data_IF_262104298581
#
_entry.id   IF_262104298581
#
_cell.length_a   1.000
_cell.length_b   1.000
_cell.length_c   1.000
_cell.angle_alpha   90.00
_cell.angle_beta   90.00
_cell.angle_gamma   90.00
#
_symmetry.space_group_name_H-M   'P 1'
#
loop_
_entity.id
_entity.type
_entity.pdbx_description
1 polymer ?
#
# COMPACT_ATOMS: atom_id res chain seq x y z
N UNK A 1 -25.90 -16.64 -5.26
CA UNK A 1 -24.66 -15.93 -5.84
C UNK A 1 -24.51 -14.46 -5.21
N UNK A 2 -23.73 -14.54 -3.75
CA UNK A 2 -23.94 -13.17 -3.11
C UNK A 2 -22.74 -12.79 -2.92
N UNK A 3 -22.28 -11.69 -3.93
CA UNK A 3 -21.18 -10.53 -4.11
C UNK A 3 -20.11 -11.08 -2.96
N UNK A 4 -19.11 -11.82 -3.07
CA UNK A 4 -17.60 -11.87 -2.69
C UNK A 4 -16.76 -11.69 -4.16
N UNK A 5 -16.79 -9.99 -4.57
CA UNK A 5 -15.96 -9.50 -5.19
C UNK A 5 -14.27 -9.50 -5.03
N UNK A 6 -13.60 -10.90 -5.52
CA UNK A 6 -12.35 -11.02 -5.19
C UNK A 6 -11.73 -10.86 -4.54
N UNK A 7 -10.94 -12.20 -4.01
CA UNK A 7 -10.31 -12.34 -2.68
C UNK A 7 -8.82 -11.12 -2.84
N UNK A 8 -8.32 -11.12 -4.62
CA UNK A 8 -7.64 -10.17 -4.27
C UNK A 8 -7.38 -8.79 -5.14
N UNK A 9 -8.44 -8.43 -5.57
CA UNK A 9 -8.87 -7.13 -6.37
C UNK A 9 -8.97 -6.02 -5.37
N UNK A 10 -9.87 -6.72 -3.90
CA UNK A 10 -10.11 -5.29 -2.98
C UNK A 10 -8.75 -5.27 -1.58
N UNK A 11 -7.90 -6.28 -2.19
CA UNK A 11 -6.34 -5.78 -1.67
C UNK A 11 -5.39 -5.22 -2.07
N UNK A 12 -5.41 -5.42 -3.58
CA UNK A 12 -4.71 -4.56 -4.42
C UNK A 12 -5.45 -3.21 -4.71
N UNK A 13 -6.46 -3.20 -4.25
CA UNK A 13 -7.21 -1.58 -4.97
C UNK A 13 -6.89 -0.75 -3.46
N UNK A 14 -6.89 -1.62 -1.81
CA UNK A 14 -6.46 -0.82 -1.00
C UNK A 14 -4.58 -0.83 -0.76
N UNK A 15 -4.36 -1.07 -1.57
CA UNK A 15 -1.86 -1.09 -1.98
C UNK A 15 -2.85 -0.21 -2.70
N UNK A 16 -3.15 0.01 -3.54
CA UNK A 16 -2.90 1.18 -4.31
C UNK A 16 -3.38 2.76 -3.91
N UNK A 17 -4.41 2.35 -3.39
CA UNK A 17 -5.18 3.85 -2.76
C UNK A 17 -4.15 4.33 -1.46
N UNK A 18 -3.86 3.47 -0.33
CA UNK A 18 -2.84 3.68 0.62
C UNK A 18 -1.57 4.11 -0.26
N UNK A 19 -0.71 3.75 -1.16
CA UNK A 19 0.01 4.64 -1.93
C UNK A 19 -0.17 5.66 -2.85
N UNK A 20 -1.05 6.35 -2.93
CA UNK A 20 -1.53 7.30 -3.99
C UNK A 20 -1.53 8.33 -2.61
N UNK A 21 -1.95 7.79 -1.48
CA UNK A 21 -2.52 8.97 -0.36
C UNK A 21 -1.31 9.43 0.30
N UNK A 22 -0.26 8.25 0.30
CA UNK A 22 1.40 8.36 1.07
C UNK A 22 1.69 9.28 -0.12
N UNK A 23 1.80 9.35 -1.29
CA UNK A 23 1.96 9.86 -2.19
C UNK A 23 1.43 12.02 -1.82
N UNK A 24 -0.06 11.72 -1.44
CA UNK A 24 -0.43 13.09 -1.80
C UNK A 24 -0.29 13.96 -0.57
N UNK A 25 0.06 13.05 0.18
CA UNK A 25 0.62 13.86 2.20
C UNK A 25 1.97 14.10 2.17
N UNK A 26 3.13 13.37 1.55
CA UNK A 26 4.13 13.25 1.80
C UNK A 26 4.78 14.55 0.58
N UNK A 27 5.64 15.56 1.30
CA UNK A 27 6.84 16.04 0.06
C UNK A 27 7.92 14.82 0.35
N UNK A 28 7.44 14.01 -0.42
CA UNK A 28 8.64 13.20 -0.87
C UNK A 28 10.21 13.46 -1.41
N UNK A 29 10.75 13.73 -0.06
CA UNK A 29 12.32 14.28 -0.99
C UNK A 29 13.15 13.30 -1.67
N UNK A 30 11.97 12.83 -2.83
CA UNK A 30 12.95 12.46 -4.34
C UNK A 30 13.68 13.59 -4.87
N UNK A 31 14.46 13.39 -4.95
CA UNK A 31 15.35 13.74 -6.30
C UNK A 31 14.88 13.27 -7.52
N UNK A 32 13.95 14.29 -8.44
CA UNK A 32 13.18 13.18 -9.35
C UNK A 32 13.56 12.28 -9.90
N UNK A 33 12.49 11.34 -10.64
CA UNK A 33 13.10 9.54 -11.41
C UNK A 33 11.72 9.02 -10.99
N UNK A 34 12.03 8.17 -11.07
CA UNK A 34 10.40 6.90 -11.11
C UNK A 34 10.89 5.92 -10.25
N UNK A 35 10.34 5.86 -8.63
CA UNK A 35 10.41 5.40 -7.47
C UNK A 35 9.07 4.49 -7.52
N UNK A 36 9.45 3.05 -6.56
CA UNK A 36 8.05 2.01 -6.57
C UNK A 36 8.10 2.41 -5.04
N UNK A 37 6.19 2.32 -4.73
CA UNK A 37 6.17 2.70 -3.22
C UNK A 37 6.66 2.19 -2.08
N UNK A 38 7.34 0.85 -2.41
CA UNK A 38 8.11 -0.12 -1.32
C UNK A 38 9.54 1.08 -1.39
N UNK A 39 10.19 1.65 -2.46
CA UNK A 39 11.21 2.50 -2.39
C UNK A 39 11.20 3.56 -1.75
N UNK A 40 10.04 4.63 -2.32
CA UNK A 40 9.40 5.72 -1.36
C UNK A 40 9.14 5.77 -0.24
N UNK A 41 8.45 4.63 0.19
CA UNK A 41 7.33 4.66 1.58
C UNK A 41 8.01 3.97 2.70
N UNK A 42 8.26 2.99 1.64
CA UNK A 42 8.75 1.26 2.82
C UNK A 42 8.13 1.20 4.13
N UNK A 43 8.76 1.42 5.29
CA UNK A 43 7.84 1.23 6.34
C UNK A 43 6.70 1.84 6.31
N UNK A 44 6.42 2.99 6.25
CA UNK A 44 5.36 3.90 6.42
C UNK A 44 3.79 3.72 5.54
N UNK A 45 4.38 2.83 4.38
CA UNK A 45 3.41 2.08 3.31
C UNK A 45 2.73 0.85 4.45
N UNK A 46 3.66 -0.13 4.50
CA UNK A 46 3.62 -1.17 5.52
C UNK A 46 2.83 -0.95 6.43
N UNK A 47 2.95 0.25 7.80
CA UNK A 47 2.28 0.08 8.59
C UNK A 47 0.37 0.67 8.66
N UNK A 48 0.41 1.35 7.25
CA UNK A 48 -0.61 1.45 6.97
C UNK A 48 -1.79 0.42 6.42
N UNK A 49 -0.74 0.22 5.39
CA UNK A 49 -1.40 -1.34 5.18
C UNK A 49 -2.02 -2.55 6.24
N UNK A 50 -1.51 -2.34 7.45
CA UNK A 50 -1.80 -2.70 8.71
C UNK A 50 -3.04 -2.15 9.41
N UNK A 51 -2.96 -0.63 9.22
CA UNK A 51 -3.43 -0.02 10.44
C UNK A 51 -5.08 0.25 9.54
N UNK A 52 -4.96 0.52 8.16
CA UNK A 52 -6.04 0.71 7.29
C UNK A 52 -6.53 0.12 6.39
N UNK A 53 -6.27 -0.49 5.97
CA UNK A 53 -6.28 -1.68 4.78
C UNK A 53 -6.58 -3.27 5.47
N UNK A 54 -6.45 -3.94 6.22
CA UNK A 54 -6.77 -5.17 7.54
C UNK A 54 -5.59 -6.09 6.98
N UNK A 55 -4.76 -5.78 6.13
CA UNK A 55 -3.46 -6.78 5.85
C UNK A 55 -2.53 -6.97 6.44
N UNK A 56 -2.31 -8.31 6.82
CA UNK A 56 -1.57 -8.33 7.59
C UNK A 56 0.05 -9.36 6.77
N UNK A 57 0.99 -9.24 7.36
CA UNK A 57 2.58 -9.21 7.32
C UNK A 57 2.98 -10.31 7.92
N UNK A 58 3.16 -11.54 6.93
CA UNK A 58 4.10 -12.59 8.23
C UNK A 58 5.71 -12.87 7.17
N UNK A 59 6.48 -12.97 7.62
CA UNK A 59 7.75 -13.90 6.98
C UNK A 59 8.00 -15.54 7.41
N UNK A 60 8.06 -16.06 5.92
CA UNK A 60 8.11 -17.66 6.16
C UNK A 60 9.20 -17.43 6.04
N UNK A 61 9.74 -18.88 6.78
CA UNK A 61 11.21 -19.05 7.27
C UNK A 61 11.21 -20.69 5.92
#
# INVERSE_FOLDING_TARGET
MTGDRDPGYGSTAKMLAESALRLAENDLSSTGGFSTPAAAMGPALLRRLQENAGLTFEVSS
#
